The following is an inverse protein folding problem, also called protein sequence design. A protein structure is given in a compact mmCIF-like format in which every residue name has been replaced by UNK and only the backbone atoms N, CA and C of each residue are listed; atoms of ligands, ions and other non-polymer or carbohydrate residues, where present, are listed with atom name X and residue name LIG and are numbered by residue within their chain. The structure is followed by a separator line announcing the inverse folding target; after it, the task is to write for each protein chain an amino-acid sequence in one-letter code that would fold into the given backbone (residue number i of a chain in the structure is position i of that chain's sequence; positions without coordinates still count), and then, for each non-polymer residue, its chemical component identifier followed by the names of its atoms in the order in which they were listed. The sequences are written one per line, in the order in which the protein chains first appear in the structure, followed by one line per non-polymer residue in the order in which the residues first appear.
data_IF_733365509714
#
_entry.id   IF_733365509714
#
_cell.length_a   1.000
_cell.length_b   1.000
_cell.length_c   1.000
_cell.angle_alpha   90.00
_cell.angle_beta   90.00
_cell.angle_gamma   90.00
#
_symmetry.space_group_name_H-M   'P 1'
#
loop_
_entity.id
_entity.type
_entity.pdbx_description
1 polymer ?
#
# COMPACT_ATOMS: atom_id res chain seq x y z
N UNK A 1 14.32 -7.43 -15.90
CA UNK A 1 13.52 -6.25 -15.80
C UNK A 1 13.90 -5.65 -16.64
N UNK A 2 12.74 -4.59 -17.41
CA UNK A 2 13.52 -3.59 -18.71
C UNK A 2 13.98 -2.50 -17.70
N UNK A 3 15.16 -1.91 -18.49
CA UNK A 3 15.83 -0.57 -17.83
C UNK A 3 14.80 0.38 -18.06
N UNK A 4 14.20 0.42 -18.99
CA UNK A 4 13.32 1.62 -19.50
C UNK A 4 11.61 0.93 -19.55
N UNK A 5 11.00 2.36 -18.67
CA UNK A 5 9.61 1.71 -18.50
C UNK A 5 8.66 3.29 -18.98
N UNK A 6 7.75 2.67 -19.52
CA UNK A 6 6.93 3.98 -19.95
C UNK A 6 6.11 4.43 -19.07
N UNK A 7 6.33 6.01 -18.84
CA UNK A 7 5.91 6.71 -17.34
C UNK A 7 4.73 6.15 -16.67
N UNK A 8 3.57 6.37 -17.61
CA UNK A 8 2.38 5.68 -16.72
C UNK A 8 2.55 4.09 -16.29
N UNK A 9 3.27 3.48 -16.61
CA UNK A 9 4.16 2.02 -16.05
C UNK A 9 4.63 2.23 -14.90
N UNK A 10 5.58 3.49 -14.56
CA UNK A 10 6.39 3.60 -13.87
C UNK A 10 5.36 4.47 -12.69
N UNK A 11 4.46 5.00 -12.63
CA UNK A 11 3.20 5.86 -11.62
C UNK A 11 2.79 4.96 -11.51
N UNK A 12 1.96 3.44 -11.97
CA UNK A 12 0.81 2.99 -11.47
C UNK A 12 2.12 1.97 -10.41
N UNK A 13 3.39 1.63 -10.53
CA UNK A 13 4.24 1.05 -9.68
C UNK A 13 4.60 1.52 -8.48
N UNK A 14 4.97 3.03 -8.82
CA UNK A 14 5.33 3.95 -7.50
C UNK A 14 3.77 4.35 -6.37
N UNK A 15 2.81 4.12 -7.52
CA UNK A 15 1.34 4.11 -6.46
C UNK A 15 1.00 3.03 -5.67
N UNK A 16 1.59 1.65 -6.57
CA UNK A 16 1.63 0.40 -5.77
C UNK A 16 2.62 0.13 -4.47
N UNK A 17 3.59 0.76 -4.60
CA UNK A 17 4.62 0.45 -3.73
C UNK A 17 4.01 1.47 -2.49
N UNK A 18 3.89 2.60 -2.57
CA UNK A 18 3.46 3.31 -1.39
C UNK A 18 1.94 2.81 -0.91
N UNK A 19 1.38 2.27 -1.17
CA UNK A 19 0.25 1.33 -0.66
C UNK A 19 0.53 0.14 0.20
N UNK A 20 1.85 -0.61 0.10
CA UNK A 20 1.98 -1.55 1.12
C UNK A 20 2.69 -1.37 2.28
N UNK A 21 3.02 0.14 2.73
CA UNK A 21 2.76 0.35 4.06
C UNK A 21 2.01 0.62 4.92
N UNK A 22 2.30 0.34 6.25
CA UNK A 22 1.26 0.53 7.18
C UNK A 22 0.83 1.98 7.24
N UNK A 23 -0.68 1.70 7.71
CA UNK A 23 -1.55 2.85 7.92
C UNK A 23 -1.36 3.76 9.11
N UNK A 24 -0.85 5.01 9.04
CA UNK A 24 -0.46 6.10 10.34
C UNK A 24 -1.15 5.51 11.14
N UNK A 25 -0.68 6.20 12.33
CA UNK A 25 -1.71 6.13 13.51
C UNK A 25 -3.11 6.47 13.68
N UNK A 26 -2.39 7.73 13.32
CA UNK A 26 -3.71 8.81 13.17
C UNK A 26 -5.20 8.83 12.45
N UNK A 27 -4.94 8.22 10.96
CA UNK A 27 -5.66 7.51 10.17
C UNK A 27 -6.64 6.00 10.29
N UNK A 28 -5.97 5.70 11.14
CA UNK A 28 -6.69 5.04 12.33
C UNK A 28 -7.61 5.19 12.93
N UNK A 29 -7.18 5.89 13.99
CA UNK A 29 -7.78 7.09 14.88
C UNK A 29 -9.16 7.86 14.17
N UNK A 30 -8.55 8.28 12.93
CA UNK A 30 -9.78 9.31 12.33
C UNK A 30 -10.71 8.22 11.77
N UNK A 31 -10.59 6.70 11.18
CA UNK A 31 -11.57 6.01 10.31
C UNK A 31 -12.25 5.24 11.31
N UNK A 32 -11.63 4.84 12.75
CA UNK A 32 -12.15 3.70 13.37
C UNK A 32 -12.62 4.31 14.78
N UNK A 33 -12.18 5.75 15.11
CA UNK A 33 -12.72 5.90 16.43
C UNK A 33 -11.39 6.03 17.68
N UNK A 34 -10.77 6.68 18.46
CA UNK A 34 -10.60 6.87 19.75
C UNK A 34 -10.98 5.40 20.17
N UNK A 35 -9.87 4.56 20.99
CA UNK A 35 -9.63 3.56 21.69
C UNK A 35 -10.17 2.30 21.58
N UNK A 36 -10.15 2.37 20.41
CA UNK A 36 -10.23 0.78 18.99
C UNK A 36 -8.84 0.05 19.07
N UNK A 37 -8.25 -0.58 19.54
CA UNK A 37 -7.40 -1.60 19.36
C UNK A 37 -7.01 -1.88 17.70
N UNK A 38 -7.20 -1.29 16.55
CA UNK A 38 -7.03 -1.93 15.30
C UNK A 38 -5.84 -1.66 15.02
N UNK A 39 -5.48 -2.97 13.96
CA UNK A 39 -4.11 -2.85 13.93
C UNK A 39 -3.90 -2.30 12.40
N UNK A 40 -2.93 -1.57 12.22
CA UNK A 40 -2.92 -0.79 11.17
C UNK A 40 -2.89 -1.31 9.59
N UNK A 41 -2.92 -3.04 9.83
CA UNK A 41 -3.04 -3.66 8.40
C UNK A 41 -4.67 -3.68 7.72
N UNK A 42 -5.40 -3.21 8.51
CA UNK A 42 -6.65 -3.07 7.81
C UNK A 42 -7.28 -1.92 7.16
N UNK A 43 -6.13 -0.86 7.22
CA UNK A 43 -6.25 -0.10 6.53
C UNK A 43 -5.47 0.51 4.87
N UNK A 44 -4.08 -0.18 4.89
CA UNK A 44 -3.51 -0.64 4.00
C UNK A 44 -3.29 -2.32 3.26
N UNK A 45 -2.97 -2.24 1.76
CA UNK A 45 -3.03 -3.29 1.32
C UNK A 45 -1.43 -4.14 1.55
N UNK A 46 -1.69 -5.02 2.28
CA UNK A 46 -0.25 -5.45 2.73
C UNK A 46 0.10 -6.49 1.40
N UNK A 47 1.05 -6.28 0.46
CA UNK A 47 1.52 -7.52 -0.84
C UNK A 47 3.25 -7.54 -0.35
N UNK A 48 3.02 -9.08 -0.31
CA UNK A 48 4.51 -9.62 -0.89
C UNK A 48 5.00 -9.85 -2.27
N UNK A 49 5.55 -9.28 -3.08
CA UNK A 49 6.74 -9.62 -4.17
C UNK A 49 6.82 -10.85 -4.59
N UNK A 50 6.45 -12.16 -3.73
CA UNK A 50 6.80 -12.92 -3.77
C UNK A 50 5.41 -13.66 -3.86
N UNK A 51 4.35 -13.38 -2.77
CA UNK A 51 3.30 -14.20 -3.06
C UNK A 51 2.07 -13.23 -3.96
N UNK A 52 2.22 -12.37 -4.29
CA UNK A 52 0.85 -11.65 -4.74
C UNK A 52 1.98 -10.49 -5.80
N UNK A 53 1.52 -10.88 -7.11
CA UNK A 53 2.60 -10.40 -8.18
C UNK A 53 1.33 -9.06 -8.61
N UNK A 54 1.33 -8.18 -9.12
CA UNK A 54 0.97 -6.45 -9.85
C UNK A 54 0.65 -6.94 -11.23
N UNK A 55 -0.31 -7.36 -12.01
CA UNK A 55 -1.05 -6.66 -13.38
C UNK A 55 -1.11 -5.41 -13.42
N UNK A 56 0.13 -5.40 -13.78
CA UNK A 56 0.34 -3.31 -14.65
C UNK A 56 1.11 -3.49 -15.45
#
# INVERSE_FOLDING_TARGET
MTRYKHPAKKARLIKAARNTKWAPMFAIIKKFGVGKKIHPSHLGMKRSWRRNKLKV
#
